data_IF_047511951131
#
_entry.id   IF_047511951131
#
_cell.length_a   1.000
_cell.length_b   1.000
_cell.length_c   1.000
_cell.angle_alpha   90.00
_cell.angle_beta   90.00
_cell.angle_gamma   90.00
#
_symmetry.space_group_name_H-M   'P 1'
#
loop_
_entity.id
_entity.type
_entity.pdbx_description
1 polymer ?
#
# COMPACT_ATOMS: atom_id res chain seq x y z
N UNK A 1 -20.92 7.49 -11.47
CA UNK A 1 -20.11 9.14 -11.27
C UNK A 1 -21.04 10.09 -11.69
N UNK A 2 -21.61 10.66 -10.54
CA UNK A 2 -23.20 11.72 -10.86
C UNK A 2 -22.28 12.99 -11.32
N UNK A 3 -23.27 14.01 -11.65
CA UNK A 3 -22.74 14.84 -12.22
C UNK A 3 -21.22 16.02 -11.24
N UNK A 4 -21.11 15.48 -10.31
CA UNK A 4 -20.49 16.13 -9.20
C UNK A 4 -18.87 15.36 -9.02
N UNK A 5 -18.93 14.21 -9.73
CA UNK A 5 -17.80 13.27 -9.59
C UNK A 5 -17.31 13.10 -8.29
N UNK A 6 -18.73 12.50 -7.65
CA UNK A 6 -18.65 11.70 -6.45
C UNK A 6 -18.77 10.57 -6.59
N UNK A 7 -18.22 9.61 -5.29
CA UNK A 7 -17.96 8.20 -5.92
C UNK A 7 -19.00 7.69 -4.34
N UNK A 8 -19.93 6.66 -4.97
CA UNK A 8 -20.91 6.47 -3.99
C UNK A 8 -20.79 4.81 -4.40
N UNK A 9 -20.21 4.16 -2.87
CA UNK A 9 -19.77 2.68 -2.83
C UNK A 9 -21.63 1.74 -2.83
N UNK A 10 -22.26 1.07 -3.84
CA UNK A 10 -23.21 0.60 -3.76
C UNK A 10 -23.32 -0.65 -3.60
N UNK A 11 -22.36 -1.63 -3.13
CA UNK A 11 -22.43 -3.01 -2.86
C UNK A 11 -21.16 -2.73 -2.10
N UNK A 12 -20.90 -3.64 -0.69
CA UNK A 12 -19.70 -3.80 -0.28
C UNK A 12 -20.24 -4.97 0.52
N UNK A 13 -19.05 -6.48 0.02
CA UNK A 13 -19.17 -7.59 0.33
C UNK A 13 -17.99 -8.38 0.88
N UNK A 14 -18.00 -9.04 1.87
CA UNK A 14 -16.92 -9.73 1.95
C UNK A 14 -17.50 -11.65 1.79
N UNK A 15 -16.57 -12.39 0.99
CA UNK A 15 -16.87 -13.70 0.80
C UNK A 15 -15.29 -14.45 1.24
N UNK A 16 -15.34 -15.56 1.93
CA UNK A 16 -14.57 -16.75 2.14
C UNK A 16 -14.39 -17.67 1.60
N UNK A 17 -12.94 -18.22 1.63
CA UNK A 17 -13.13 -19.48 1.49
C UNK A 17 -12.16 -20.06 2.78
N UNK A 18 -12.73 -21.23 3.16
CA UNK A 18 -12.44 -21.79 4.52
C UNK A 18 -11.51 -23.59 4.14
N UNK A 19 -10.46 -23.50 4.16
CA UNK A 19 -9.88 -24.71 3.81
C UNK A 19 -10.01 -25.78 4.61
N UNK A 20 -10.65 -27.26 4.67
CA UNK A 20 -11.02 -28.29 5.31
C UNK A 20 -10.24 -29.54 5.82
N UNK A 21 -8.43 -29.08 5.75
CA UNK A 21 -7.63 -29.63 6.05
C UNK A 21 -7.11 -30.45 4.78
N UNK A 22 -7.65 -30.50 3.59
CA UNK A 22 -7.65 -31.34 2.72
C UNK A 22 -7.55 -30.76 1.16
N UNK A 23 -8.79 -29.69 0.88
CA UNK A 23 -8.56 -28.95 -0.07
C UNK A 23 -9.34 -28.08 -0.13
N UNK A 24 -9.10 -26.98 -1.00
CA UNK A 24 -9.97 -25.62 -1.09
C UNK A 24 -11.29 -25.91 -1.89
N UNK A 25 -12.47 -25.38 -1.05
CA UNK A 25 -13.48 -25.43 -1.61
C UNK A 25 -13.80 -24.92 -3.08
N UNK A 26 -14.50 -25.37 -4.21
CA UNK A 26 -15.04 -24.51 -5.68
C UNK A 26 -15.57 -23.21 -5.30
N UNK A 27 -16.44 -23.33 -4.18
CA UNK A 27 -17.41 -21.45 -4.73
C UNK A 27 -16.94 -21.22 -3.27
N UNK A 28 -17.02 -19.59 -3.10
CA UNK A 28 -16.89 -18.64 -2.10
C UNK A 28 -18.26 -18.74 -0.95
N UNK A 29 -18.23 -18.61 0.42
CA UNK A 29 -19.13 -18.37 0.87
C UNK A 29 -19.28 -17.03 1.42
N UNK A 30 -20.51 -16.07 1.19
CA UNK A 30 -20.41 -14.98 1.76
C UNK A 30 -20.87 -14.64 3.21
N UNK A 31 -19.65 -13.79 3.66
CA UNK A 31 -19.55 -13.60 5.34
C UNK A 31 -20.61 -12.33 5.43
N UNK A 32 -20.59 -11.69 4.63
CA UNK A 32 -21.33 -10.15 4.97
C UNK A 32 -21.39 -9.77 3.32
N UNK A 33 -22.80 -9.04 3.01
CA UNK A 33 -23.06 -8.42 1.69
C UNK A 33 -23.67 -7.06 2.62
N UNK A 34 -23.70 -6.11 2.30
CA UNK A 34 -24.55 -4.42 1.97
C UNK A 34 -24.56 -4.00 0.71
N UNK A 35 -25.79 -3.92 -0.03
CA UNK A 35 -26.07 -4.03 -1.08
C UNK A 35 -27.68 -3.08 -1.26
N UNK A 36 -27.07 -1.90 -1.85
CA UNK A 36 -27.88 -0.50 -2.47
C UNK A 36 -28.98 -1.13 -3.96
N UNK A 37 -30.29 -0.80 -2.78
CA UNK A 37 -31.01 -1.18 -4.20
C UNK A 37 -31.36 -0.05 -5.24
N UNK A 38 -31.26 0.40 -6.17
CA UNK A 38 -31.42 1.44 -7.18
C UNK A 38 -32.81 1.42 -7.51
N UNK A 39 -34.12 1.23 -6.57
CA UNK A 39 -35.11 1.74 -7.32
C UNK A 39 -35.62 3.15 -7.18
N UNK A 40 -36.53 3.51 -7.91
CA UNK A 40 -36.84 4.88 -8.65
C UNK A 40 -36.84 5.87 -8.12
N UNK A 41 -36.44 5.84 -6.40
CA UNK A 41 -37.07 6.93 -5.59
C UNK A 41 -35.61 7.30 -4.72
N UNK A 42 -34.35 7.01 -5.06
CA UNK A 42 -32.97 7.64 -4.67
C UNK A 42 -33.03 6.97 -3.19
N UNK A 43 -34.31 5.69 -2.19
CA UNK A 43 -33.92 5.11 -1.60
C UNK A 43 -32.94 4.02 -1.67
N UNK A 44 -31.74 3.89 -0.91
CA UNK A 44 -30.92 2.34 -1.47
C UNK A 44 -31.45 1.34 0.48
N UNK A 45 -32.16 0.51 -0.50
CA UNK A 45 -32.43 -0.83 0.32
C UNK A 45 -31.40 -1.53 0.71
N UNK A 46 -30.59 -1.36 1.82
CA UNK A 46 -29.81 -2.09 2.62
C UNK A 46 -30.02 -3.36 3.00
N UNK A 47 -29.69 -4.64 2.36
CA UNK A 47 -29.63 -6.28 3.11
C UNK A 47 -28.54 -6.64 3.70
N UNK A 48 -28.40 -7.63 4.56
CA UNK A 48 -27.43 -7.83 5.09
C UNK A 48 -27.48 -9.31 5.80
N UNK A 49 -26.74 -9.71 5.11
CA UNK A 49 -26.34 -11.58 4.98
C UNK A 49 -25.47 -11.89 5.65
N UNK A 50 -24.94 -12.81 6.49
CA UNK A 50 -25.87 -13.65 6.95
C UNK A 50 -26.78 -14.07 8.19
N UNK A 51 -27.41 -12.39 8.79
CA UNK A 51 -28.09 -11.98 10.04
C UNK A 51 -29.52 -12.51 10.02
N UNK A 52 -29.84 -13.52 10.33
CA UNK A 52 -31.39 -13.95 10.14
C UNK A 52 -31.55 -13.23 11.52
N UNK A 53 -32.32 -11.84 11.26
CA UNK A 53 -32.79 -11.17 11.91
C UNK A 53 -33.52 -11.85 13.62
N UNK A 54 -33.72 -12.16 14.99
CA UNK A 54 -34.80 -12.08 16.22
C UNK A 54 -35.37 -11.08 15.87
N UNK A 55 -37.02 -10.97 16.71
CA UNK A 55 -37.35 -9.44 17.12
C UNK A 55 -36.37 -8.69 17.87
N UNK A 56 -35.38 -9.34 18.88
CA UNK A 56 -34.51 -8.15 19.56
C UNK A 56 -33.43 -7.76 18.39
N UNK A 57 -33.23 -8.09 17.25
CA UNK A 57 -32.41 -7.49 16.21
C UNK A 57 -32.70 -6.20 15.19
N UNK A 58 -34.46 -6.43 15.19
CA UNK A 58 -34.69 -5.51 14.81
C UNK A 58 -34.33 -3.99 14.98
N UNK A 59 -33.87 -3.46 16.10
CA UNK A 59 -33.58 -2.09 16.19
C UNK A 59 -32.25 -2.33 15.80
N UNK A 60 -31.24 -3.12 15.97
CA UNK A 60 -29.79 -3.21 15.58
C UNK A 60 -30.00 -3.52 14.44
N UNK A 61 -30.87 -3.79 13.57
CA UNK A 61 -30.95 -4.15 12.07
C UNK A 61 -30.81 -2.32 11.32
N UNK A 62 -32.28 -1.64 11.93
CA UNK A 62 -32.61 -0.37 11.78
C UNK A 62 -31.12 0.86 11.97
N UNK A 63 -31.01 0.79 13.45
CA UNK A 63 -29.62 1.16 13.83
C UNK A 63 -28.41 0.98 12.64
N UNK A 64 -28.21 -0.25 12.14
CA UNK A 64 -27.49 -0.67 10.61
C UNK A 64 -27.52 -0.24 9.28
N UNK A 65 -28.67 0.05 8.94
CA UNK A 65 -29.63 1.02 8.08
C UNK A 65 -29.12 2.19 8.20
N UNK A 66 -29.24 2.64 9.16
CA UNK A 66 -28.46 4.53 9.54
C UNK A 66 -27.45 4.34 9.45
N UNK A 67 -27.04 4.15 10.10
CA UNK A 67 -24.70 4.07 10.13
C UNK A 67 -24.58 3.54 8.91
N UNK A 68 -25.34 3.28 8.42
CA UNK A 68 -24.85 2.59 6.51
C UNK A 68 -25.15 3.62 5.30
N UNK A 69 -26.48 3.84 5.57
CA UNK A 69 -26.87 4.94 5.31
C UNK A 69 -25.95 6.50 5.12
N UNK A 70 -25.25 6.76 6.42
CA UNK A 70 -24.52 7.77 6.94
C UNK A 70 -23.09 7.60 6.31
N UNK A 71 -22.48 6.59 5.97
CA UNK A 71 -21.50 5.74 5.84
C UNK A 71 -21.28 6.33 4.47
N UNK A 72 -22.71 5.90 3.88
CA UNK A 72 -22.29 6.01 1.94
C UNK A 72 -22.64 8.07 2.02
N UNK A 73 -23.14 8.77 2.63
CA UNK A 73 -23.43 10.11 2.43
C UNK A 73 -21.77 10.25 2.81
N UNK A 74 -21.18 9.76 3.73
CA UNK A 74 -20.15 10.70 3.71
C UNK A 74 -18.77 9.91 2.83
N UNK A 75 -18.97 8.94 1.70
CA UNK A 75 -18.26 8.64 0.92
C UNK A 75 -17.39 7.47 1.62
N UNK A 76 -17.92 6.76 2.68
CA UNK A 76 -17.16 5.58 3.64
C UNK A 76 -17.90 4.48 3.27
N UNK A 77 -16.92 3.53 3.71
CA UNK A 77 -16.86 2.12 3.89
C UNK A 77 -17.71 1.92 4.96
N UNK A 78 -18.44 1.13 5.11
CA UNK A 78 -19.28 1.19 6.47
C UNK A 78 -18.71 -0.24 7.09
N UNK A 79 -18.27 -1.10 6.45
CA UNK A 79 -17.69 -2.37 7.19
C UNK A 79 -16.28 -2.17 7.51
N UNK A 80 -15.49 -1.38 7.41
CA UNK A 80 -14.98 -0.57 7.63
C UNK A 80 -14.57 0.40 8.97
N UNK A 81 -16.20 0.64 9.30
CA UNK A 81 -16.69 1.51 10.18
C UNK A 81 -16.36 1.45 11.71
N UNK A 82 -16.42 2.08 12.75
CA UNK A 82 -16.67 1.67 14.35
C UNK A 82 -17.98 1.20 14.61
N UNK A 83 -18.88 1.93 13.74
CA UNK A 83 -19.96 1.51 13.97
C UNK A 83 -20.39 0.27 13.84
N UNK A 84 -20.04 -0.41 12.64
CA UNK A 84 -19.91 -2.00 11.65
C UNK A 84 -20.06 -2.75 12.78
N UNK A 85 -18.34 -2.50 13.82
CA UNK A 85 -18.29 -3.48 14.62
C UNK A 85 -19.13 -3.40 15.98
N UNK A 86 -19.94 -2.42 16.49
CA UNK A 86 -21.06 -2.03 17.75
C UNK A 86 -22.17 -3.26 17.20
N UNK A 87 -22.32 -3.06 15.76
CA UNK A 87 -23.46 -3.98 14.90
C UNK A 87 -23.28 -5.04 14.62
N UNK A 88 -22.38 -5.35 14.73
CA UNK A 88 -21.97 -7.16 14.77
C UNK A 88 -21.71 -7.84 16.21
N UNK A 89 -21.14 -6.98 17.13
CA UNK A 89 -20.54 -7.55 18.30
C UNK A 89 -21.65 -8.19 19.13
N UNK A 90 -22.96 -8.29 18.95
CA UNK A 90 -24.24 -9.39 19.76
C UNK A 90 -24.54 -10.59 19.07
N UNK A 91 -23.93 -10.68 17.66
CA UNK A 91 -24.08 -12.04 16.77
C UNK A 91 -23.08 -13.32 17.15
N UNK A 92 -23.50 -14.19 17.11
CA UNK A 92 -23.01 -15.69 17.42
C UNK A 92 -21.61 -15.72 16.89
N UNK A 93 -21.19 -15.31 15.14
CA UNK A 93 -19.81 -14.86 14.40
C UNK A 93 -19.45 -13.82 14.61
N UNK A 94 -19.40 -12.89 15.48
CA UNK A 94 -18.78 -11.77 15.88
C UNK A 94 -17.33 -11.73 16.13
N UNK A 95 -16.65 -12.28 16.63
CA UNK A 95 -15.24 -12.51 16.89
C UNK A 95 -14.74 -12.88 15.36
N UNK A 96 -15.22 -13.59 14.88
CA UNK A 96 -14.48 -14.06 13.80
C UNK A 96 -14.81 -12.88 12.59
N UNK A 97 -15.70 -12.35 12.13
CA UNK A 97 -16.02 -11.40 11.36
C UNK A 97 -15.12 -9.98 11.63
N UNK A 98 -15.42 -9.67 13.08
CA UNK A 98 -14.35 -9.04 13.98
C UNK A 98 -13.11 -9.00 13.59
N UNK A 99 -12.36 -10.30 13.63
CA UNK A 99 -11.09 -11.08 13.07
C UNK A 99 -10.62 -10.88 11.23
N UNK A 100 -11.77 -11.08 10.71
CA UNK A 100 -11.46 -11.07 9.09
C UNK A 100 -10.99 -9.25 9.09
N UNK A 101 -12.31 -8.34 9.24
CA UNK A 101 -12.62 -7.36 9.17
C UNK A 101 -11.05 -6.44 9.64
N UNK A 102 -10.28 -6.71 10.54
CA UNK A 102 -9.06 -6.74 11.17
C UNK A 102 -7.77 -6.81 10.54
N UNK A 103 -8.16 -8.24 10.05
CA UNK A 103 -6.97 -8.08 9.23
C UNK A 103 -6.71 -8.13 8.01
N UNK A 104 -8.34 -7.31 7.03
CA UNK A 104 -8.18 -6.73 6.28
C UNK A 104 -7.78 -5.24 6.00
N UNK A 105 -7.99 -4.39 7.39
CA UNK A 105 -7.39 -3.08 7.32
C UNK A 105 -6.28 -3.25 8.04
N UNK A 106 -6.05 -4.22 8.86
CA UNK A 106 -4.15 -4.78 8.76
C UNK A 106 -3.40 -4.63 7.47
N UNK A 107 -3.99 -5.49 6.39
CA UNK A 107 -3.44 -5.49 5.64
C UNK A 107 -3.39 -4.51 4.52
N UNK A 108 -4.63 -3.78 4.66
CA UNK A 108 -4.61 -2.44 3.69
C UNK A 108 -3.99 -1.36 4.65
N UNK A 109 -3.70 -1.34 5.65
CA UNK A 109 -2.61 -0.19 6.06
C UNK A 109 -0.98 -0.13 6.13
N UNK A 110 -1.18 -1.53 6.24
CA UNK A 110 0.36 -2.26 6.23
C UNK A 110 1.40 -3.17 5.06
N UNK A 111 0.09 -3.93 4.39
CA UNK A 111 0.84 -4.67 3.62
C UNK A 111 0.79 -3.77 2.39
N UNK A 112 -0.58 -3.73 2.01
CA UNK A 112 -1.02 -3.42 0.58
C UNK A 112 -0.61 -1.67 0.30
N UNK A 113 -0.12 -1.40 -0.81
CA UNK A 113 1.07 -0.30 -1.11
C UNK A 113 0.56 -0.09 -2.77
N UNK A 114 -0.30 1.33 -3.16
CA UNK A 114 -0.35 1.80 -4.47
C UNK A 114 0.26 3.17 -4.73
N UNK A 115 1.27 3.06 -5.80
CA UNK A 115 1.99 3.91 -6.51
C UNK A 115 1.67 4.65 -7.21
N UNK A 116 0.43 5.08 -7.41
CA UNK A 116 -0.56 5.98 -8.46
C UNK A 116 0.51 6.63 -9.17
N UNK A 117 0.17 6.94 -10.76
CA UNK A 117 1.15 8.21 -11.61
C UNK A 117 0.80 9.32 -10.88
N UNK A 118 -0.49 10.01 -10.26
CA UNK A 118 -0.98 11.00 -9.42
C UNK A 118 0.07 11.40 -8.21
N UNK A 119 0.28 10.61 -7.62
CA UNK A 119 1.37 10.47 -6.78
C UNK A 119 3.04 9.88 -6.43
N UNK A 120 2.98 9.68 -8.00
CA UNK A 120 4.67 10.12 -8.64
C UNK A 120 4.67 10.97 -9.36
N UNK A 121 3.57 12.23 -9.19
CA UNK A 121 3.95 13.47 -9.18
C UNK A 121 4.56 14.09 -7.73
N UNK A 122 4.40 13.48 -6.98
CA UNK A 122 4.72 13.71 -5.27
C UNK A 122 6.26 13.66 -5.26
N UNK A 123 6.54 12.16 -5.29
CA UNK A 123 7.70 11.49 -5.76
C UNK A 123 8.79 11.72 -7.13
N UNK A 124 8.02 11.59 -8.08
CA UNK A 124 8.54 12.60 -8.98
C UNK A 124 9.14 14.28 -9.31
N UNK A 125 7.80 14.62 -8.17
CA UNK A 125 8.37 16.28 -8.21
C UNK A 125 9.57 16.07 -7.01
N UNK A 126 10.13 14.96 -6.79
CA UNK A 126 11.50 15.31 -5.70
C UNK A 126 11.20 15.61 -4.64
N UNK A 127 9.88 15.30 -4.28
CA UNK A 127 9.58 15.98 -2.55
C UNK A 127 9.53 14.73 -1.63
N UNK A 128 9.47 13.67 -1.71
CA UNK A 128 9.43 12.61 -0.26
C UNK A 128 9.82 11.14 -0.87
N UNK A 129 10.83 10.78 -0.41
CA UNK A 129 10.80 9.48 -0.46
C UNK A 129 10.35 8.82 0.09
N UNK A 130 9.20 7.71 0.24
CA UNK A 130 8.29 6.99 1.50
C UNK A 130 9.16 5.99 1.53
N UNK A 131 10.40 5.86 3.10
CA UNK A 131 11.23 4.75 3.26
C UNK A 131 10.32 3.64 3.87
N UNK A 132 10.10 2.45 3.17
CA UNK A 132 9.46 1.75 3.70
C UNK A 132 10.52 0.62 5.06
N UNK A 133 9.59 0.54 6.24
CA UNK A 133 10.51 -0.34 6.96
C UNK A 133 9.87 -1.47 6.99
N UNK A 134 10.53 -2.86 6.88
CA UNK A 134 10.81 -4.25 7.63
C UNK A 134 11.90 -4.59 7.96
N UNK A 135 11.52 -4.14 9.07
CA UNK A 135 13.20 -4.61 10.27
C UNK A 135 12.46 -5.95 10.79
N UNK A 136 13.02 -6.64 10.88
CA UNK A 136 12.54 -7.92 11.87
C UNK A 136 14.12 -8.12 12.85
N UNK A 137 13.84 -7.65 13.98
CA UNK A 137 14.74 -7.82 15.14
C UNK A 137 14.75 -9.27 15.52
N UNK A 138 15.64 -9.60 16.90
CA UNK A 138 15.26 -10.56 17.65
C UNK A 138 14.08 -10.83 18.33
N UNK A 139 13.88 -9.42 19.14
CA UNK A 139 12.86 -9.17 19.63
C UNK A 139 11.45 -8.00 19.46
N UNK A 140 11.82 -7.97 17.88
CA UNK A 140 10.92 -6.38 17.44
C UNK A 140 10.53 -6.48 16.18
N UNK A 141 9.54 -6.38 15.58
CA UNK A 141 9.45 -5.81 13.86
C UNK A 141 8.87 -4.73 13.95
N UNK A 142 9.90 -3.71 13.47
CA UNK A 142 9.29 -2.46 12.99
C UNK A 142 9.05 -2.41 11.30
N UNK A 143 7.60 -1.98 11.25
CA UNK A 143 7.10 -2.22 10.21
C UNK A 143 5.74 -0.63 10.01
N UNK A 144 6.30 0.31 9.22
CA UNK A 144 6.03 1.05 8.91
C UNK A 144 6.64 2.09 7.13
N UNK A 145 6.01 3.16 7.37
CA UNK A 145 6.66 4.31 6.20
C UNK A 145 7.12 5.50 6.65
N UNK A 146 8.30 6.07 6.76
CA UNK A 146 8.58 7.24 7.02
C UNK A 146 9.01 7.82 5.45
N UNK A 147 8.13 9.22 5.64
CA UNK A 147 8.24 9.98 4.45
C UNK A 147 9.65 10.65 4.49
N UNK A 148 11.01 10.91 3.85
CA UNK A 148 11.75 11.69 3.68
C UNK A 148 12.10 12.37 2.68
N UNK A 149 12.29 14.11 2.73
CA UNK A 149 12.63 14.74 1.82
C UNK A 149 13.98 14.47 0.88
N UNK A 150 13.55 14.65 -0.49
CA UNK A 150 14.51 14.52 -0.94
C UNK A 150 15.28 15.74 -1.00
N UNK A 151 15.21 16.68 -1.36
CA UNK A 151 15.32 18.56 -1.40
C UNK A 151 15.53 19.01 -0.15
N UNK A 152 17.08 19.41 -0.41
CA UNK A 152 17.25 20.32 0.94
C UNK A 152 17.42 18.88 2.72
N UNK A 153 17.21 19.38 3.52
CA UNK A 153 17.63 18.92 4.64
C UNK A 153 16.33 18.52 5.21
N UNK A 154 16.17 17.36 6.09
CA UNK A 154 15.28 16.90 6.61
C UNK A 154 15.82 16.73 8.04
N UNK A 155 14.43 16.45 9.18
CA UNK A 155 14.82 16.02 10.65
C UNK A 155 14.01 14.91 11.10
N UNK A 156 14.43 14.30 11.78
CA UNK A 156 14.06 13.24 12.50
C UNK A 156 14.07 13.10 13.54
N UNK A 157 13.08 12.62 14.85
CA UNK A 157 13.48 11.87 16.06
C UNK A 157 14.44 11.29 15.93
N UNK A 158 15.77 11.02 17.29
CA UNK A 158 16.82 9.96 17.15
C UNK A 158 16.26 8.69 16.59
N UNK A 159 15.08 8.28 17.18
CA UNK A 159 14.95 7.00 17.44
C UNK A 159 14.75 6.47 15.79
N UNK A 160 14.20 7.25 15.34
CA UNK A 160 13.62 7.15 13.67
C UNK A 160 15.19 7.07 12.63
N UNK A 161 15.70 8.06 12.80
CA UNK A 161 17.13 8.30 12.28
C UNK A 161 17.59 7.00 11.97
N UNK A 162 18.37 6.14 13.15
CA UNK A 162 18.83 5.22 13.45
C UNK A 162 18.06 3.70 12.77
N UNK A 163 17.17 4.08 12.40
CA UNK A 163 15.62 3.30 11.86
C UNK A 163 16.30 3.30 10.43
N UNK A 164 16.34 4.59 10.19
CA UNK A 164 16.61 4.80 8.29
C UNK A 164 17.94 5.22 7.70
N UNK A 165 19.00 4.98 8.71
CA UNK A 165 20.17 4.68 8.23
C UNK A 165 20.12 3.09 8.13
N UNK A 166 19.90 2.17 9.08
CA UNK A 166 19.53 0.81 8.40
C UNK A 166 18.85 0.42 7.02
N UNK A 167 17.30 0.93 7.29
CA UNK A 167 16.73 0.93 5.87
C UNK A 167 17.79 1.29 4.56
N UNK A 168 18.86 2.33 4.51
CA UNK A 168 19.67 2.72 3.54
C UNK A 168 20.75 1.70 2.99
N UNK A 169 21.09 1.14 4.47
CA UNK A 169 22.24 0.07 4.37
C UNK A 169 21.55 -0.82 3.65
N UNK A 170 20.63 -1.51 3.47
CA UNK A 170 19.79 -2.39 3.24
C UNK A 170 19.58 -2.17 1.80
N UNK A 171 19.27 -0.94 1.52
CA UNK A 171 18.89 -0.74 -0.25
C UNK A 171 20.79 -0.40 -0.97
N UNK A 172 21.50 0.11 -0.21
CA UNK A 172 22.92 0.02 -0.68
C UNK A 172 23.45 -1.19 -1.32
N UNK A 173 23.05 -2.17 -0.37
CA UNK A 173 23.19 -3.70 -1.35
C UNK A 173 22.37 -4.05 -2.56
N UNK A 174 21.11 -3.87 -2.38
CA UNK A 174 20.66 -3.82 -3.88
C UNK A 174 21.07 -2.99 -4.52
N UNK A 175 21.03 -1.27 -4.17
CA UNK A 175 21.45 -0.34 -5.42
C UNK A 175 23.00 -0.38 -6.43
N UNK A 176 23.74 -0.81 -5.24
CA UNK A 176 25.01 -1.50 -6.09
C UNK A 176 25.15 -2.60 -6.73
N UNK A 177 24.34 -3.81 -6.48
CA UNK A 177 24.06 -4.20 -7.59
C UNK A 177 23.37 -4.12 -8.89
N UNK A 178 22.35 -2.71 -8.89
CA UNK A 178 21.23 -2.33 -9.77
C UNK A 178 22.20 -1.10 -11.04
N UNK A 179 22.60 -0.83 -9.96
CA UNK A 179 23.82 0.47 -10.63
C UNK A 179 25.12 0.90 -9.55
N UNK A 180 25.66 0.23 -10.54
CA UNK A 180 27.21 -0.09 -9.73
C UNK A 180 27.72 1.06 -9.33
N UNK A 181 28.47 1.31 -8.37
CA UNK A 181 29.03 2.11 -7.91
C UNK A 181 28.11 3.19 -7.13
N UNK A 182 26.51 3.29 -7.29
CA UNK A 182 26.11 4.30 -6.35
C UNK A 182 25.63 3.70 -5.07
N UNK A 183 25.98 4.42 -3.97
CA UNK A 183 25.09 4.31 -2.74
C UNK A 183 24.19 5.46 -2.72
N UNK A 184 23.68 5.74 -1.32
CA UNK A 184 22.99 7.00 -0.77
C UNK A 184 23.10 6.43 0.86
N UNK A 185 23.32 7.56 1.30
CA UNK A 185 24.04 8.13 2.26
C UNK A 185 23.40 8.85 3.12
N UNK A 186 23.24 9.09 4.46
CA UNK A 186 23.07 10.17 5.12
C UNK A 186 24.10 10.84 5.99
N UNK A 187 24.21 12.61 5.61
CA UNK A 187 25.12 14.08 6.36
C UNK A 187 24.27 14.09 7.31
N UNK A 188 25.10 13.83 8.50
CA UNK A 188 24.65 14.91 9.60
C UNK A 188 24.97 16.14 9.45
N UNK A 189 23.96 16.77 9.99
CA UNK A 189 24.02 18.47 10.02
C UNK A 189 24.18 19.10 11.70
N UNK A 190 23.76 17.87 12.34
CA UNK A 190 23.67 18.21 14.00
C UNK A 190 21.83 18.01 14.40
N UNK A 191 22.42 18.19 15.62
CA UNK A 191 20.83 17.84 16.86
C UNK A 191 20.24 19.05 16.76
N UNK A 192 19.26 19.35 16.82
CA UNK A 192 18.31 20.34 16.92
C UNK A 192 17.03 19.95 18.20
N UNK A 193 16.39 20.95 18.51
CA UNK A 193 14.91 20.81 18.91
C UNK A 193 14.08 21.27 18.13
N UNK A 194 12.77 20.06 17.92
CA UNK A 194 11.82 20.31 17.16
C UNK A 194 11.11 21.60 18.04
N UNK A 195 9.79 22.02 17.51
CA UNK A 195 8.69 22.66 17.90
C UNK A 195 8.05 22.24 19.29
N UNK A 196 7.81 20.89 19.73
CA UNK A 196 7.81 20.31 20.65
C UNK A 196 8.60 20.10 21.68
N UNK A 197 9.96 20.51 21.51
CA UNK A 197 10.84 20.83 22.36
C UNK A 197 12.20 19.65 22.83
N UNK A 198 11.29 18.39 21.40
CA UNK A 198 11.99 17.16 21.41
C UNK A 198 13.31 16.92 20.48
N UNK A 199 14.68 16.36 20.99
CA UNK A 199 15.80 16.35 20.00
C UNK A 199 15.16 15.31 18.76
N UNK A 200 15.89 16.45 17.57
CA UNK A 200 15.70 15.63 16.27
C UNK A 200 17.31 15.64 15.64
N UNK A 201 17.45 14.89 15.07
CA UNK A 201 18.44 14.90 14.03
C UNK A 201 18.38 15.29 12.72
N UNK A 202 19.25 16.54 12.38
CA UNK A 202 18.78 17.04 11.13
C UNK A 202 20.06 16.71 10.28
N UNK A 203 19.53 16.18 8.72
CA UNK A 203 20.27 14.96 7.57
C UNK A 203 20.10 16.07 6.63
N UNK A 204 20.86 15.70 5.20
CA UNK A 204 20.53 15.90 3.78
C UNK A 204 21.20 14.10 3.38
N UNK A 205 20.09 13.72 2.54
CA UNK A 205 20.67 12.82 1.37
C UNK A 205 21.51 13.14 0.84
N UNK A 206 22.43 12.34 0.50
CA UNK A 206 23.14 12.09 -0.29
C UNK A 206 23.27 10.95 -1.40
N UNK A 207 23.86 11.22 -2.44
CA UNK A 207 24.33 10.27 -3.47
C UNK A 207 25.70 10.19 -3.54
N UNK A 208 26.14 9.34 -3.14
CA UNK A 208 27.32 9.01 -3.65
C UNK A 208 28.21 7.76 -4.27
N UNK A 209 29.08 8.41 -5.22
CA UNK A 209 29.72 7.59 -6.26
C UNK A 209 31.22 8.21 -6.75
N UNK A 210 31.96 6.78 -5.99
CA UNK A 210 33.44 6.69 -6.40
C UNK A 210 33.80 8.15 -5.05
N UNK A 211 34.63 8.87 -5.15
CA UNK A 211 34.46 9.49 -4.17
C UNK A 211 34.03 10.83 -4.66
N UNK A 212 33.38 11.25 -5.04
CA UNK A 212 32.01 12.31 -4.78
C UNK A 212 30.85 12.21 -4.22
N UNK A 213 30.61 13.10 -3.59
CA UNK A 213 29.49 12.87 -3.16
C UNK A 213 28.34 14.25 -2.89
N UNK A 214 26.83 14.05 -3.56
CA UNK A 214 26.39 15.48 -3.94
C UNK A 214 24.96 14.79 -3.29
N UNK A 215 24.55 15.94 -3.20
CA UNK A 215 22.84 16.10 -2.42
C UNK A 215 22.05 15.11 -3.59
N UNK A 216 21.48 14.03 -3.22
CA UNK A 216 20.21 13.62 -3.93
C UNK A 216 19.16 13.99 -4.91
N UNK A 217 18.93 15.19 -4.77
CA UNK A 217 18.63 16.23 -5.39
C UNK A 217 18.95 16.29 -6.69
N UNK A 218 19.81 16.60 -7.04
CA UNK A 218 20.82 16.44 -8.04
C UNK A 218 21.43 14.97 -9.03
N UNK A 219 20.30 14.17 -8.89
CA UNK A 219 20.18 13.10 -9.49
C UNK A 219 19.68 13.10 -10.72
N UNK A 220 19.56 12.14 -11.54
CA UNK A 220 18.90 12.11 -12.47
C UNK A 220 17.41 11.85 -11.92
N UNK A 221 16.24 12.12 -13.33
CA UNK A 221 14.57 11.50 -12.68
C UNK A 221 14.99 9.71 -12.75
N UNK A 222 15.59 9.09 -13.49
CA UNK A 222 15.52 7.67 -13.10
C UNK A 222 16.82 7.12 -12.41
N UNK A 223 17.00 7.77 -11.28
CA UNK A 223 17.69 7.50 -10.49
C UNK A 223 17.05 7.75 -8.73
N UNK A 224 16.41 8.88 -9.06
CA UNK A 224 15.74 9.32 -8.10
C UNK A 224 14.74 8.52 -8.16
N UNK A 225 13.39 8.30 -9.01
CA UNK A 225 12.16 7.09 -8.82
C UNK A 225 12.91 5.44 -8.69
N UNK A 226 14.18 4.86 -8.85
CA UNK A 226 14.41 3.84 -8.69
C UNK A 226 14.67 4.03 -6.87
N UNK A 227 15.43 5.26 -6.43
CA UNK A 227 15.86 5.13 -4.99
C UNK A 227 14.48 5.30 -4.34
N UNK A 228 13.21 5.84 -4.71
CA UNK A 228 12.13 6.01 -3.79
C UNK A 228 11.11 4.77 -4.00
N UNK A 229 11.06 3.78 -5.19
CA UNK A 229 10.35 2.52 -4.86
C UNK A 229 11.14 1.69 -4.36
N UNK A 230 12.90 1.53 -4.31
CA UNK A 230 13.44 0.63 -3.97
C UNK A 230 12.74 0.22 -2.58
N UNK A 231 13.02 0.93 -1.46
CA UNK A 231 12.60 0.54 -0.43
C UNK A 231 11.57 -0.26 -0.06
N UNK A 232 10.29 0.02 -1.19
CA UNK A 232 9.21 -1.09 -0.98
C UNK A 232 9.22 -2.28 -2.09
N UNK A 233 9.67 -2.37 -2.90
CA UNK A 233 10.38 -3.42 -3.81
C UNK A 233 11.23 -4.62 -2.97
N UNK A 234 12.17 -4.17 -2.27
CA UNK A 234 12.75 -4.83 -0.95
C UNK A 234 11.93 -5.56 -0.22
N UNK A 235 11.29 -4.58 0.57
CA UNK A 235 9.80 -5.18 1.05
C UNK A 235 8.94 -6.29 0.38
N UNK A 236 8.42 -5.79 -0.79
CA UNK A 236 7.76 -6.86 -1.18
C UNK A 236 8.67 -8.23 -1.98
N UNK A 237 9.89 -8.26 -2.33
CA UNK A 237 11.19 -8.80 -2.36
C UNK A 237 11.17 -9.98 -1.39
N UNK A 238 10.82 -9.69 -0.13
CA UNK A 238 11.43 -10.38 1.15
C UNK A 238 10.04 -10.96 2.12
N UNK A 239 8.86 -10.25 1.80
CA UNK A 239 7.82 -10.13 2.81
C UNK A 239 6.49 -11.13 1.56
N UNK A 240 6.03 -12.12 1.81
CA UNK A 240 4.66 -12.65 1.39
C UNK A 240 3.46 -12.46 1.39
N UNK A 241 3.24 -11.47 2.25
CA UNK A 241 2.35 -10.51 2.65
C UNK A 241 1.75 -9.18 2.35
N UNK A 242 3.25 -9.00 1.34
CA UNK A 242 3.15 -7.74 0.72
C UNK A 242 2.83 -7.04 -0.67
N UNK A 243 1.87 -6.33 -1.02
CA UNK A 243 1.59 -6.18 -1.71
C UNK A 243 1.89 -4.56 -2.63
N UNK A 244 2.09 -4.89 -3.67
CA UNK A 244 2.63 -3.37 -4.39
C UNK A 244 1.96 -3.06 -5.78
N UNK A 245 1.34 -2.01 -5.61
CA UNK A 245 0.61 -1.65 -6.96
C UNK A 245 1.58 -0.42 -7.57
N UNK A 246 2.44 -0.56 -8.56
CA UNK A 246 2.84 0.38 -9.08
C UNK A 246 2.19 1.13 -10.87
N UNK A 247 1.66 2.11 -10.64
CA UNK A 247 1.04 2.64 -11.47
C UNK A 247 2.14 3.24 -12.92
N UNK A 248 2.26 2.91 -14.29
CA UNK A 248 3.90 3.53 -14.91
C UNK A 248 5.00 3.36 -14.34
N UNK A 249 5.26 2.04 -14.22
CA UNK A 249 6.60 1.63 -13.02
C UNK A 249 7.82 1.87 -14.04
N UNK A 250 7.34 1.69 -15.44
CA UNK A 250 9.09 2.17 -16.11
C UNK A 250 9.13 3.69 -16.72
N UNK A 251 8.28 4.27 -16.31
CA UNK A 251 8.40 5.57 -16.76
C UNK A 251 9.81 5.98 -16.14
N UNK A 252 10.27 6.82 -17.08
CA UNK A 252 11.14 7.46 -16.49
C UNK A 252 12.44 6.88 -16.10
N UNK A 253 12.35 4.88 -15.65
CA UNK A 253 13.59 3.75 -15.33
C UNK A 253 14.39 3.95 -17.13
N UNK A 254 15.54 3.47 -17.13
CA UNK A 254 16.27 3.07 -17.87
C UNK A 254 15.65 1.04 -18.60
N UNK A 255 15.72 0.84 -19.35
CA UNK A 255 14.74 -0.42 -19.75
C UNK A 255 15.76 -1.31 -19.40
N UNK A 256 16.73 -1.26 -20.01
CA UNK A 256 17.74 -2.26 -18.89
C UNK A 256 17.74 -2.58 -17.48
N UNK A 257 17.45 -2.04 -17.01
CA UNK A 257 17.71 -1.63 -15.38
C UNK A 257 15.86 -1.91 -14.77
N UNK A 258 14.53 -0.84 -15.76
CA UNK A 258 13.43 -1.97 -15.61
C UNK A 258 13.34 -3.38 -15.69
N UNK A 259 14.09 -4.24 -16.81
CA UNK A 259 14.39 -5.84 -17.11
C UNK A 259 14.97 -6.58 -16.12
N UNK A 260 15.97 -6.03 -15.32
CA UNK A 260 16.49 -6.80 -14.31
C UNK A 260 15.74 -6.89 -12.37
N UNK A 261 15.43 -5.28 -12.82
CA UNK A 261 14.21 -5.30 -11.44
C UNK A 261 13.45 -6.46 -11.27
N UNK A 262 12.32 -6.69 -13.03
CA UNK A 262 11.74 -7.28 -13.27
C UNK A 262 12.31 -8.77 -12.93
N UNK A 263 13.25 -9.56 -13.31
CA UNK A 263 13.50 -10.23 -13.19
C UNK A 263 13.97 -10.99 -12.23
N UNK A 264 14.47 -9.85 -11.30
CA UNK A 264 14.85 -10.57 -9.82
C UNK A 264 13.21 -10.77 -8.79
N UNK A 265 12.53 -9.83 -9.03
CA UNK A 265 11.09 -10.01 -9.00
C UNK A 265 10.47 -11.15 -9.17
N UNK A 266 10.86 -11.44 -10.27
CA UNK A 266 9.76 -12.22 -11.09
C UNK A 266 10.21 -14.01 -10.30
N UNK A 267 11.65 -14.43 -10.35
CA UNK A 267 12.24 -15.51 -10.13
C UNK A 267 12.41 -15.29 -8.27
N UNK A 268 12.05 -15.18 -7.47
CA UNK A 268 12.62 -14.55 -6.06
C UNK A 268 11.65 -14.00 -5.24
N UNK A 269 11.25 -13.22 -5.21
CA UNK A 269 10.03 -12.48 -4.49
C UNK A 269 9.26 -13.19 -4.16
N UNK A 270 9.17 -12.86 -3.14
CA UNK A 270 7.65 -13.80 -2.37
C UNK A 270 7.03 -13.18 -1.78
N UNK A 271 6.68 -11.42 -1.68
CA UNK A 271 5.32 -10.78 -1.96
C UNK A 271 4.71 -10.66 -3.33
N UNK A 272 3.47 -9.67 -3.72
CA UNK A 272 3.18 -9.56 -5.03
C UNK A 272 3.15 -7.74 -5.54
N UNK A 273 3.97 -8.37 -6.50
CA UNK A 273 4.15 -7.15 -7.60
C UNK A 273 3.49 -6.71 -8.42
N UNK A 274 2.27 -5.87 -8.72
CA UNK A 274 1.37 -6.14 -10.05
C UNK A 274 1.91 -4.14 -10.48
N UNK A 275 1.98 -3.88 -11.68
CA UNK A 275 2.15 -2.92 -12.30
C UNK A 275 1.71 -2.67 -13.55
N UNK A 276 1.72 -1.21 -14.35
CA UNK A 276 1.18 -1.11 -15.34
C UNK A 276 2.66 -0.65 -16.37
N UNK A 277 2.54 -0.73 -17.41
CA UNK A 277 3.91 -0.53 -18.57
C UNK A 277 3.45 -0.38 -19.89
N UNK A 278 4.02 0.71 -20.24
CA UNK A 278 3.89 1.25 -22.20
C UNK A 278 5.24 0.40 -22.20
N UNK A 279 6.09 0.18 -21.37
CA UNK A 279 7.37 -0.85 -22.14
C UNK A 279 7.37 -2.29 -22.58
N UNK A 280 8.06 -2.38 -23.68
CA UNK A 280 7.51 -4.01 -24.62
C UNK A 280 8.89 -5.12 -23.38
N UNK A 281 9.48 -4.38 -22.35
CA UNK A 281 10.65 -5.06 -21.67
C UNK A 281 9.93 -6.38 -20.86
N UNK A 282 8.82 -6.14 -20.20
CA UNK A 282 8.37 -7.19 -19.23
C UNK A 282 7.81 -8.27 -20.64
N UNK A 283 7.44 -8.20 -21.55
CA UNK A 283 7.65 -9.36 -22.55
C UNK A 283 8.67 -9.99 -22.54
N UNK A 284 9.58 -9.65 -22.60
CA UNK A 284 10.86 -10.17 -22.74
C UNK A 284 11.43 -11.18 -21.93
N UNK A 285 11.02 -10.43 -20.33
CA UNK A 285 11.60 -11.30 -19.29
C UNK A 285 10.31 -11.62 -18.34
N UNK A 286 9.35 -11.75 -18.33
CA UNK A 286 7.78 -12.47 -17.56
C UNK A 286 7.36 -13.40 -18.17
N UNK A 287 7.17 -14.43 -17.65
CA UNK A 287 6.02 -15.03 -18.11
C UNK A 287 4.79 -14.72 -18.62
N UNK A 288 4.31 -15.21 -20.14
CA UNK A 288 3.15 -15.00 -20.48
C UNK A 288 1.61 -14.88 -19.41
N UNK A 289 1.79 -16.04 -18.54
CA UNK A 289 0.70 -16.28 -17.83
C UNK A 289 0.40 -14.76 -16.53
N UNK A 290 1.78 -13.91 -16.33
CA UNK A 290 1.82 -12.66 -15.48
C UNK A 290 1.42 -11.82 -16.19
N UNK A 291 1.20 -11.73 -17.98
CA UNK A 291 1.13 -10.39 -18.38
C UNK A 291 -0.57 -10.69 -18.73
N UNK A 292 -0.87 -9.32 -18.36
CA UNK A 292 -2.71 -8.83 -19.01
C UNK A 292 -2.39 -7.40 -20.17
N UNK A 293 -2.68 -7.52 -21.22
CA UNK A 293 -3.09 -6.43 -22.23
C UNK A 293 -4.52 -5.64 -22.13
N UNK A 294 -4.24 -4.15 -21.79
CA UNK A 294 -5.83 -3.61 -21.82
C UNK A 294 -6.24 -3.04 -22.88
N UNK A 295 -7.08 -2.85 -23.50
CA UNK A 295 -7.52 -2.00 -24.59
C UNK A 295 -8.76 -1.19 -24.57
N UNK A 296 -8.52 -0.01 -25.13
CA UNK A 296 -9.73 0.73 -25.52
C UNK A 296 -10.64 0.14 -26.21
N UNK A 297 -12.18 -0.15 -25.63
CA UNK A 297 -13.32 -0.55 -27.02
C UNK A 297 -13.88 0.86 -27.10
N UNK A 298 -13.64 1.05 -28.60
CA UNK A 298 -14.32 2.25 -28.87
C UNK A 298 -15.84 2.01 -29.12
N UNK A 299 -17.02 1.72 -28.18
CA UNK A 299 -18.15 1.65 -28.74
C UNK A 299 -19.01 2.52 -27.45
#
# INVERSE_FOLDING_TARGET
>A
LNAENEYKIVKEEIQYKEFNGQKWPTSFKTLFSLEGNREENHSLDYSFYPFKLTEASTKLYIDSIVNAKMAEKEGKSFIFSKDFYKTIETSENANFIIGLVKDIQLFSKRDFFIVANSQIGLISGNILIPLNIFLKETKSIHQGTIPIKMKGSATLPLPHYDIVEKVLDNMNIVLNNLVPDLKINIKPLGKELNKDSEEVMRFQLMSVRKDKEIPIEYESEGIKKIISVLSMLIVTYNNPRFSLIIDDFDAGIYEYLFGEILTIMSTSGKGQLLFTSHNLRPLEVLSVNNIRFTTTNPK
#
